data_IF_181657646021
#
_entry.id   IF_181657646021
#
_cell.length_a   1.000
_cell.length_b   1.000
_cell.length_c   1.000
_cell.angle_alpha   90.00
_cell.angle_beta   90.00
_cell.angle_gamma   90.00
#
_symmetry.space_group_name_H-M   'P 1'
#
loop_
_entity.id
_entity.type
_entity.pdbx_description
1 polymer ?
#
# COMPACT_ATOMS: atom_id res chain seq x y z
N UNK A 1 7.26 3.57 14.81
CA UNK A 1 6.37 2.41 15.24
C UNK A 1 6.22 2.04 16.79
N UNK A 2 7.55 1.44 17.23
CA UNK A 2 7.68 1.23 18.63
C UNK A 2 8.18 2.21 19.38
N UNK A 3 8.14 2.09 20.51
CA UNK A 3 8.72 3.27 21.22
C UNK A 3 10.16 2.71 21.61
N UNK A 4 11.10 4.08 22.11
CA UNK A 4 12.49 4.05 21.19
C UNK A 4 13.19 3.56 22.44
N UNK A 5 12.57 3.71 23.98
CA UNK A 5 13.11 4.15 25.10
C UNK A 5 12.54 2.77 26.21
N UNK A 6 11.29 2.08 25.71
CA UNK A 6 10.38 1.06 26.35
C UNK A 6 11.18 -0.34 25.54
N UNK A 7 12.40 -0.64 26.28
CA UNK A 7 13.10 -2.00 26.18
C UNK A 7 13.78 -2.50 27.26
N UNK A 8 13.45 -3.91 27.59
CA UNK A 8 14.17 -4.66 28.78
C UNK A 8 15.47 -4.12 28.33
N UNK A 9 16.10 -4.28 29.66
CA UNK A 9 17.93 -4.73 29.58
C UNK A 9 18.20 -6.41 29.27
N UNK A 10 19.24 -6.04 29.45
CA UNK A 10 20.34 -7.63 29.18
C UNK A 10 19.62 -8.64 27.83
N UNK A 11 19.56 -9.50 27.73
CA UNK A 11 19.42 -10.33 26.61
C UNK A 11 18.56 -10.14 25.58
N UNK A 12 17.60 -9.57 26.33
CA UNK A 12 16.37 -9.18 25.55
C UNK A 12 15.98 -7.67 24.94
N UNK A 13 17.12 -7.13 24.76
CA UNK A 13 17.17 -5.84 24.53
C UNK A 13 17.18 -5.59 23.12
N UNK A 14 16.41 -4.93 22.42
CA UNK A 14 16.05 -4.55 21.21
C UNK A 14 14.70 -5.94 20.14
N UNK A 15 14.84 -7.28 21.42
CA UNK A 15 14.19 -8.32 21.54
C UNK A 15 12.60 -7.70 21.69
N UNK A 16 12.44 -7.63 22.68
CA UNK A 16 10.97 -7.30 23.05
C UNK A 16 10.95 -5.91 22.97
N UNK A 17 9.79 -5.16 21.96
CA UNK A 17 9.75 -3.89 21.51
C UNK A 17 8.06 -3.60 21.85
N UNK A 18 7.98 -2.34 22.70
CA UNK A 18 6.32 -1.74 22.97
C UNK A 18 6.07 -0.48 21.86
N UNK A 19 4.51 -0.71 21.61
CA UNK A 19 3.78 -0.24 20.19
C UNK A 19 3.94 1.47 21.06
N UNK A 20 3.91 2.27 20.10
CA UNK A 20 4.14 3.28 20.20
C UNK A 20 2.42 3.89 20.74
N UNK A 21 2.50 5.01 21.57
CA UNK A 21 0.18 5.42 21.54
C UNK A 21 -0.24 5.42 20.48
N UNK A 22 -0.23 5.68 19.29
CA UNK A 22 -0.99 5.92 17.91
C UNK A 22 -1.05 4.57 17.38
N UNK A 23 -0.41 3.48 17.26
CA UNK A 23 -0.07 3.06 16.92
C UNK A 23 -1.36 1.85 16.76
N UNK A 24 -1.69 1.36 15.02
CA UNK A 24 -2.88 0.33 15.00
C UNK A 24 -2.10 -0.33 14.16
N UNK A 25 -2.56 -2.03 14.15
CA UNK A 25 -2.58 -3.19 14.02
C UNK A 25 -3.37 -3.20 12.61
N UNK A 26 -3.04 -3.80 11.67
CA UNK A 26 -4.39 -3.90 10.51
C UNK A 26 -5.06 -5.28 10.74
N UNK A 27 -6.02 -5.56 10.77
CA UNK A 27 -6.87 -6.45 10.58
C UNK A 27 -6.74 -7.26 9.52
N UNK A 28 -6.77 -6.41 8.49
CA UNK A 28 -6.82 -6.82 7.01
C UNK A 28 -8.05 -6.53 6.14
N UNK A 29 -8.32 -6.55 4.92
CA UNK A 29 -9.37 -6.14 4.19
C UNK A 29 -9.63 -7.15 3.09
N UNK A 30 -10.27 -7.93 3.23
CA UNK A 30 -10.89 -8.69 1.54
C UNK A 30 -10.18 -8.13 0.12
N UNK A 31 -9.05 -8.64 -0.36
CA UNK A 31 -8.29 -8.38 -1.88
C UNK A 31 -9.40 -7.63 -2.85
N UNK A 32 -10.86 -9.04 -2.95
CA UNK A 32 -11.66 -9.23 -4.15
C UNK A 32 -12.34 -7.51 -4.72
N UNK A 33 -12.46 -5.96 -4.26
CA UNK A 33 -12.65 -5.15 -4.16
C UNK A 33 -11.59 -4.44 -4.56
N UNK A 34 -10.15 -4.38 -4.10
CA UNK A 34 -8.89 -3.93 -5.33
C UNK A 34 -9.02 -4.64 -6.28
N UNK A 35 -9.02 -5.78 -6.67
CA UNK A 35 -8.69 -6.23 -7.52
C UNK A 35 -9.76 -5.83 -8.38
N UNK A 36 -11.11 -6.08 -8.55
CA UNK A 36 -12.24 -5.40 -9.21
C UNK A 36 -11.84 -3.89 -9.82
N UNK A 37 -11.69 -3.27 -9.02
CA UNK A 37 -11.22 -1.89 -9.15
C UNK A 37 -9.79 -1.50 -9.96
N UNK A 38 -8.78 -2.52 -9.93
CA UNK A 38 -7.86 -2.80 -10.99
C UNK A 38 -8.48 -3.25 -12.47
N UNK A 39 -9.25 -3.91 -12.75
CA UNK A 39 -9.52 -4.30 -13.56
C UNK A 39 -10.51 -3.54 -14.49
N UNK A 40 -11.50 -2.69 -13.94
CA UNK A 40 -12.03 -0.80 -14.11
C UNK A 40 -11.35 -0.55 -14.44
N UNK A 41 -10.35 -0.17 -13.79
CA UNK A 41 -9.19 0.82 -13.90
C UNK A 41 -8.01 0.73 -15.22
N UNK A 42 -8.39 -0.35 -16.50
CA UNK A 42 -7.40 -0.58 -16.70
C UNK A 42 -5.90 -0.95 -16.62
N UNK A 43 -5.90 -1.97 -15.70
CA UNK A 43 -4.82 -2.66 -15.60
C UNK A 43 -4.65 -3.83 -16.40
N UNK A 44 -3.83 -3.83 -17.21
CA UNK A 44 -4.23 -4.80 -18.24
C UNK A 44 -2.99 -6.15 -17.41
N UNK A 45 -3.78 -7.00 -17.85
CA UNK A 45 -3.57 -8.56 -17.15
C UNK A 45 -2.26 -8.97 -18.49
N UNK A 46 -1.94 -10.51 -17.82
CA UNK A 46 -0.89 -11.29 -18.44
C UNK A 46 -0.95 -11.68 -19.87
N UNK A 47 -2.28 -12.10 -19.85
CA UNK A 47 -3.07 -12.20 -21.47
C UNK A 47 -2.79 -11.59 -22.45
N UNK A 48 -2.95 -9.98 -21.91
CA UNK A 48 -3.21 -9.12 -23.05
C UNK A 48 -1.79 -8.14 -23.40
N UNK A 49 -0.69 -8.77 -22.48
CA UNK A 49 0.68 -7.75 -22.25
C UNK A 49 1.76 -8.39 -23.64
N UNK A 50 2.26 -7.39 -24.35
CA UNK A 50 3.47 -8.24 -25.09
C UNK A 50 4.55 -8.06 -24.15
N UNK A 51 5.43 -8.26 -23.42
CA UNK A 51 6.97 -8.65 -23.01
C UNK A 51 7.46 -7.06 -23.02
N UNK A 52 7.68 -6.90 -24.67
CA UNK A 52 7.75 -5.54 -24.78
C UNK A 52 7.47 -4.11 -24.46
N UNK A 53 6.21 -4.08 -23.66
CA UNK A 53 5.70 -3.41 -22.79
C UNK A 53 5.56 -2.84 -21.22
N UNK A 54 6.62 -3.97 -21.09
CA UNK A 54 6.81 -4.13 -19.62
C UNK A 54 7.83 -3.37 -19.24
N UNK A 55 8.77 -2.97 -19.68
CA UNK A 55 9.85 -2.15 -19.15
C UNK A 55 9.73 -0.39 -19.09
N UNK A 56 8.88 0.06 -20.18
CA UNK A 56 7.92 1.05 -19.95
C UNK A 56 6.92 1.70 -19.21
N UNK A 57 6.09 0.31 -18.67
CA UNK A 57 5.02 0.39 -17.98
C UNK A 57 5.13 0.12 -16.46
N UNK A 58 4.12 0.04 -15.50
CA UNK A 58 4.22 -0.17 -13.89
C UNK A 58 3.74 -1.58 -13.68
N UNK A 59 4.39 -1.99 -13.31
CA UNK A 59 4.27 -3.57 -12.54
C UNK A 59 3.17 -2.98 -11.38
N UNK A 60 2.27 -4.08 -11.47
CA UNK A 60 0.78 -3.65 -10.35
C UNK A 60 0.84 -5.21 -9.24
N UNK A 61 1.54 -4.75 -7.75
CA UNK A 61 1.24 -5.90 -6.96
C UNK A 61 0.33 -5.92 -5.77
N UNK A 62 -0.65 -6.66 -5.48
CA UNK A 62 -1.32 -7.36 -4.82
C UNK A 62 -1.06 -8.33 -3.87
N UNK A 63 -1.20 -7.60 -2.45
CA UNK A 63 -0.12 -8.82 -1.26
C UNK A 63 0.82 -9.52 -2.07
N UNK A 64 1.62 -9.05 -2.79
CA UNK A 64 3.30 -9.78 -3.48
C UNK A 64 2.49 -10.59 -4.99
N UNK A 65 1.59 -10.92 -5.10
CA UNK A 65 0.96 -11.24 -6.36
C UNK A 65 0.93 -10.38 -7.23
N UNK A 66 1.95 -10.57 -8.44
CA UNK A 66 1.74 -9.73 -9.78
C UNK A 66 0.78 -9.82 -10.28
N UNK A 67 -0.20 -8.99 -10.37
CA UNK A 67 -1.28 -8.70 -10.93
C UNK A 67 -1.54 -7.96 -12.38
N UNK A 68 -1.00 -7.49 -12.56
CA UNK A 68 -0.69 -6.81 -14.11
C UNK A 68 0.27 -5.90 -14.10
N UNK A 69 0.50 -5.13 -15.37
CA UNK A 69 0.69 -3.54 -15.42
C UNK A 69 -0.34 -2.75 -15.47
N UNK A 70 0.10 -1.36 -15.45
CA UNK A 70 -0.61 0.27 -15.95
C UNK A 70 0.17 1.23 -16.52
N UNK A 71 -0.64 1.84 -17.32
CA UNK A 71 0.20 2.66 -17.91
C UNK A 71 0.78 4.32 -17.88
N UNK A 72 -0.69 4.54 -16.95
CA UNK A 72 -0.82 5.95 -15.96
C UNK A 72 -0.82 5.18 -14.13
N UNK A 73 0.47 5.09 -13.95
CA UNK A 73 0.08 5.02 -11.95
C UNK A 73 -0.16 5.96 -11.35
N UNK A 74 0.29 6.93 -11.96
CA UNK A 74 0.21 8.37 -11.06
C UNK A 74 -1.47 8.39 -10.72
N UNK A 75 -1.98 8.79 -12.13
CA UNK A 75 -3.76 8.82 -11.81
C UNK A 75 -4.07 7.45 -10.84
N UNK A 76 -3.74 6.49 -10.85
CA UNK A 76 -4.05 5.45 -10.06
C UNK A 76 -3.99 5.55 -8.87
N UNK A 77 -2.71 5.41 -8.58
CA UNK A 77 -2.15 6.19 -7.32
C UNK A 77 -3.23 7.28 -6.72
N UNK A 78 -4.00 8.42 -7.22
CA UNK A 78 -4.31 9.68 -6.73
C UNK A 78 -5.97 8.93 -6.52
N UNK A 79 -6.47 8.49 -7.69
CA UNK A 79 -7.86 7.57 -7.15
C UNK A 79 -7.70 6.37 -6.06
N UNK A 80 -6.96 6.14 -5.95
CA UNK A 80 -6.74 5.26 -4.99
C UNK A 80 -6.99 5.56 -3.68
N UNK A 81 -5.78 7.01 -3.50
CA UNK A 81 -6.17 7.62 -2.24
C UNK A 81 -6.89 8.58 -1.76
N UNK A 82 -7.82 8.89 -2.90
CA UNK A 82 -8.50 9.73 -2.79
C UNK A 82 -9.93 8.52 -2.19
N UNK A 83 -10.68 7.22 -2.77
CA UNK A 83 -11.45 6.93 -2.26
C UNK A 83 -11.28 5.91 -0.98
N UNK A 84 -9.66 5.66 -0.41
CA UNK A 84 -9.12 5.31 0.87
C UNK A 84 -9.63 6.71 1.66
N UNK A 85 -9.33 7.86 1.47
CA UNK A 85 -9.76 8.96 1.94
C UNK A 85 -11.77 9.01 2.49
N UNK A 86 -12.08 8.99 1.39
CA UNK A 86 -13.95 8.97 1.31
C UNK A 86 -14.50 7.77 2.13
N UNK A 87 -13.57 6.51 2.33
CA UNK A 87 -13.94 5.15 3.26
C UNK A 87 -14.35 4.35 2.06
N UNK A 88 -14.51 4.84 0.86
CA UNK A 88 -14.81 4.03 0.11
C UNK A 88 -14.13 1.89 -0.09
N UNK A 89 -12.83 2.79 -0.25
CA UNK A 89 -12.10 1.52 0.11
C UNK A 89 -11.46 1.71 1.37
N UNK A 90 -11.20 0.23 1.92
CA UNK A 90 -10.26 0.29 3.74
C UNK A 90 -9.36 0.88 3.53
N UNK A 91 -9.60 2.18 4.98
CA UNK A 91 -8.51 2.90 5.37
C UNK A 91 -7.47 2.31 5.62
N UNK A 92 -7.52 1.00 5.67
CA UNK A 92 -5.97 -0.29 5.83
C UNK A 92 -5.14 -0.46 4.92
N UNK A 93 -6.01 -0.30 3.58
CA UNK A 93 -5.45 -0.23 2.31
C UNK A 93 -3.87 -0.01 2.32
N UNK A 94 -2.89 -0.40 1.95
CA UNK A 94 -1.16 0.31 2.02
C UNK A 94 -1.25 0.44 0.64
N UNK A 95 -0.89 1.67 0.20
CA UNK A 95 -0.70 1.97 -1.50
C UNK A 95 1.07 2.66 -1.47
N UNK A 96 1.86 1.94 -2.00
CA UNK A 96 3.66 2.04 -1.97
C UNK A 96 3.65 2.46 -3.59
N UNK A 97 4.12 3.30 -3.94
CA UNK A 97 4.63 3.44 -5.39
C UNK A 97 6.11 3.73 -5.31
N UNK A 98 6.77 2.67 -6.13
CA UNK A 98 8.11 2.98 -6.02
C UNK A 98 8.71 3.37 -7.27
N UNK A 99 9.11 4.12 -7.79
CA UNK A 99 9.30 5.08 -8.88
C UNK A 99 10.27 4.48 -9.96
N UNK A 100 11.56 4.27 -8.94
CA UNK A 100 12.44 3.77 -9.58
C UNK A 100 12.67 2.32 -10.02
N UNK A 101 11.81 1.18 -9.17
CA UNK A 101 11.55 -0.29 -9.77
C UNK A 101 10.21 -0.13 -10.70
N UNK A 102 9.91 1.22 -10.94
CA UNK A 102 8.33 0.69 -11.77
C UNK A 102 7.54 -0.14 -11.24
N UNK A 103 7.27 0.11 -9.73
CA UNK A 103 6.08 -1.21 -9.29
C UNK A 103 5.06 0.12 -8.14
N UNK A 104 4.02 0.09 -7.90
CA UNK A 104 2.86 -0.02 -7.61
C UNK A 104 2.20 -1.48 -6.59
N UNK A 105 2.88 -1.53 -5.64
CA UNK A 105 2.06 -2.57 -4.23
C UNK A 105 1.34 -2.07 -3.41
N UNK A 106 0.00 -2.70 -3.62
CA UNK A 106 -0.84 -2.47 -2.75
C UNK A 106 -1.07 -3.44 -1.85
N UNK A 107 -1.73 -3.32 -0.72
CA UNK A 107 -1.41 -3.99 0.51
C UNK A 107 -2.96 -4.05 1.35
N UNK A 108 -3.76 -5.74 1.15
CA UNK A 108 -4.58 -5.60 2.12
C UNK A 108 -4.75 -6.50 3.50
N UNK A 109 -3.56 -7.36 3.63
CA UNK A 109 -3.33 -8.14 4.83
C UNK A 109 -3.00 -7.38 6.00
N UNK A 110 -3.07 -8.29 6.76
CA UNK A 110 -3.07 -8.32 8.23
C UNK A 110 -2.09 -8.12 8.93
N UNK A 111 -1.66 -7.01 10.19
CA UNK A 111 -0.38 -7.44 11.09
C UNK A 111 0.41 -6.05 10.53
N UNK A 112 0.06 -5.83 9.69
CA UNK A 112 0.91 -4.29 9.42
C UNK A 112 0.73 -3.22 10.66
N UNK A 113 1.54 -2.75 11.23
CA UNK A 113 1.58 -1.65 12.01
C UNK A 113 1.48 -0.31 10.93
N UNK A 114 0.50 0.50 11.57
CA UNK A 114 0.17 1.99 11.26
C UNK A 114 -0.24 2.90 11.81
N UNK A 115 0.17 4.38 11.86
CA UNK A 115 0.02 5.17 12.36
C UNK A 115 -1.22 6.00 11.76
N UNK A 116 -1.61 7.02 12.70
CA UNK A 116 -2.46 7.96 11.60
C UNK A 116 -1.57 9.35 11.75
N UNK A 117 -1.99 9.89 10.80
CA UNK A 117 -0.79 11.59 10.44
C UNK A 117 -2.30 12.14 9.69
N UNK A 118 -1.42 13.43 9.67
CA UNK A 118 -2.33 14.60 9.13
C UNK A 118 -1.62 14.63 7.61
N UNK A 119 -3.13 14.62 6.68
CA UNK A 119 -2.79 14.71 5.43
C UNK A 119 -2.48 16.37 5.12
N UNK A 120 -1.61 16.54 4.30
CA UNK A 120 -1.25 17.97 4.07
C UNK A 120 -1.36 17.92 2.31
N UNK A 121 -2.39 18.53 1.55
CA UNK A 121 -2.53 18.66 0.48
C UNK A 121 -2.54 20.18 0.28
N UNK A 122 -1.60 20.77 -1.08
CA UNK A 122 -1.46 21.79 -1.72
C UNK A 122 -1.32 22.91 -0.74
N UNK A 123 -0.22 22.61 0.45
CA UNK A 123 0.22 24.02 1.34
C UNK A 123 -1.53 24.54 2.30
N UNK A 124 -2.43 23.95 2.51
CA UNK A 124 -3.41 24.35 2.98
C UNK A 124 -3.41 22.86 4.12
N UNK A 125 -3.30 22.99 5.57
CA UNK A 125 -3.45 22.61 6.53
C UNK A 125 -4.49 22.36 6.90
#
# INVERSE_FOLDING_TARGET
MMCPAETPEGQACGLVKNLALMVYITVGSAANPILEFLEEWSTENFEEISPAVIPQSTKIFVNGCWVGIHRNPDLLVRTLRQLRRQVDVNTEVGVVRNINLKELRLYTDYGRCSRPLFIVDKKRL
#
